data_IF_926502665741
#
_entry.id   IF_926502665741
#
_cell.length_a   1.000
_cell.length_b   1.000
_cell.length_c   1.000
_cell.angle_alpha   90.00
_cell.angle_beta   90.00
_cell.angle_gamma   90.00
#
_symmetry.space_group_name_H-M   'P 1'
#
loop_
_entity.id
_entity.type
_entity.pdbx_description
1 polymer ?
#
# COMPACT_ATOMS: atom_id res chain seq x y z
N UNK A 1 5.07 1.59 -11.75
CA UNK A 1 4.77 0.50 -12.51
C UNK A 1 4.93 -0.58 -12.49
N UNK A 2 5.94 -1.06 -12.04
CA UNK A 2 6.78 -2.66 -11.28
C UNK A 2 6.06 -2.86 -10.14
N UNK A 3 5.69 -1.96 -9.19
CA UNK A 3 5.72 -2.28 -7.86
C UNK A 3 3.90 -2.65 -8.72
N UNK A 4 3.06 -1.75 -9.03
CA UNK A 4 1.57 -1.72 -9.39
C UNK A 4 1.46 -3.18 -10.12
N UNK A 5 2.23 -3.61 -10.67
CA UNK A 5 1.74 -4.76 -12.02
C UNK A 5 2.59 -6.51 -10.89
N UNK A 6 3.30 -5.65 -9.60
CA UNK A 6 3.37 -7.20 -9.01
C UNK A 6 2.03 -7.07 -8.26
N UNK A 7 1.57 -5.78 -7.73
CA UNK A 7 0.61 -6.09 -6.63
C UNK A 7 -0.58 -6.22 -7.21
N UNK A 8 -0.94 -6.15 -8.57
CA UNK A 8 -1.78 -7.04 -9.25
C UNK A 8 -2.09 -8.25 -9.30
N UNK A 9 -0.59 -9.17 -9.62
CA UNK A 9 -0.03 -10.24 -9.52
C UNK A 9 -0.49 -10.91 -8.70
N UNK A 10 0.15 -10.58 -7.47
CA UNK A 10 -0.25 -11.45 -5.89
C UNK A 10 -1.73 -11.41 -5.95
N UNK A 11 -2.51 -10.41 -6.29
CA UNK A 11 -4.17 -10.28 -6.27
C UNK A 11 -4.41 -11.64 -6.84
N UNK A 12 -4.02 -11.16 -8.21
CA UNK A 12 -4.96 -12.02 -9.19
C UNK A 12 -4.82 -13.67 -9.11
N UNK A 13 -3.11 -13.99 -8.52
CA UNK A 13 -2.94 -15.11 -8.03
C UNK A 13 -3.97 -15.58 -6.52
N UNK A 14 -3.70 -14.70 -5.70
CA UNK A 14 -5.00 -14.86 -4.89
C UNK A 14 -6.32 -15.21 -4.87
N UNK A 15 -7.16 -14.81 -5.88
CA UNK A 15 -8.13 -14.48 -6.51
C UNK A 15 -8.72 -15.43 -6.79
N UNK A 16 -7.71 -16.07 -8.00
CA UNK A 16 -8.36 -17.17 -8.36
C UNK A 16 -8.02 -18.16 -7.91
N UNK A 17 -6.64 -18.22 -6.84
CA UNK A 17 -6.63 -19.79 -6.18
C UNK A 17 -7.79 -19.45 -5.15
N UNK A 18 -8.34 -18.71 -4.75
CA UNK A 18 -9.61 -18.70 -3.83
C UNK A 18 -10.78 -18.57 -4.47
N UNK A 19 -11.08 -18.32 -6.01
CA UNK A 19 -11.93 -19.42 -6.69
C UNK A 19 -11.84 -20.46 -6.91
N UNK A 20 -10.84 -21.08 -7.15
CA UNK A 20 -10.17 -22.71 -6.96
C UNK A 20 -11.02 -22.92 -5.76
N UNK A 21 -10.29 -22.98 -4.47
CA UNK A 21 -10.46 -23.25 -3.41
C UNK A 21 -11.95 -23.27 -3.02
N UNK A 22 -12.96 -22.34 -3.17
CA UNK A 22 -14.06 -22.31 -2.39
C UNK A 22 -15.19 -22.82 -3.49
N UNK A 23 -15.28 -22.94 -4.85
CA UNK A 23 -15.83 -23.53 -5.92
C UNK A 23 -15.71 -24.33 -6.66
N UNK A 24 -14.13 -24.78 -6.92
CA UNK A 24 -13.26 -26.08 -7.39
C UNK A 24 -13.15 -25.65 -8.90
N UNK A 25 -13.71 -24.02 -9.45
CA UNK A 25 -13.42 -23.69 -11.14
C UNK A 25 -12.10 -23.59 -10.97
N UNK A 26 -11.47 -24.56 -11.58
CA UNK A 26 -10.05 -24.20 -12.18
C UNK A 26 -10.18 -23.41 -13.80
N UNK A 27 -9.14 -22.49 -13.45
CA UNK A 27 -8.58 -21.69 -14.25
C UNK A 27 -7.33 -22.49 -15.38
N UNK A 28 -7.80 -22.19 -16.53
CA UNK A 28 -6.72 -22.28 -17.84
C UNK A 28 -5.58 -21.37 -17.65
N UNK A 29 -4.13 -21.65 -18.51
CA UNK A 29 -3.32 -20.34 -18.56
C UNK A 29 -4.07 -18.81 -19.19
N UNK A 30 -5.19 -19.33 -19.69
CA UNK A 30 -6.12 -17.56 -19.72
C UNK A 30 -6.48 -17.18 -18.86
N UNK A 31 -6.85 -17.45 -17.65
CA UNK A 31 -7.46 -17.37 -16.64
C UNK A 31 -7.35 -15.98 -15.70
N UNK A 32 -6.21 -15.79 -15.27
CA UNK A 32 -4.91 -14.78 -14.81
C UNK A 32 -5.04 -13.60 -16.22
N UNK A 33 -4.79 -14.12 -17.42
CA UNK A 33 -4.85 -12.92 -18.38
C UNK A 33 -6.37 -12.02 -18.27
N UNK A 34 -7.27 -12.80 -18.68
CA UNK A 34 -8.49 -12.73 -18.88
C UNK A 34 -9.49 -11.65 -17.36
N UNK A 35 -9.07 -12.27 -16.48
CA UNK A 35 -9.08 -11.77 -14.64
C UNK A 35 -8.36 -10.47 -14.68
N UNK A 36 -7.40 -10.19 -15.06
CA UNK A 36 -6.05 -8.97 -14.90
C UNK A 36 -6.46 -7.83 -16.25
N UNK A 37 -7.05 -8.53 -17.50
CA UNK A 37 -7.81 -7.93 -18.73
C UNK A 37 -9.12 -7.00 -17.81
N UNK A 38 -9.98 -7.41 -17.85
CA UNK A 38 -11.28 -7.55 -17.00
C UNK A 38 -10.94 -6.28 -15.61
N UNK A 39 -10.13 -6.42 -15.14
CA UNK A 39 -9.44 -5.40 -13.65
C UNK A 39 -8.93 -3.85 -14.36
N UNK A 40 -8.39 -4.25 -15.32
CA UNK A 40 -8.07 -3.53 -16.00
C UNK A 40 -9.15 -2.26 -16.93
N UNK A 41 -9.93 -2.89 -17.65
CA UNK A 41 -11.20 -2.36 -18.25
C UNK A 41 -12.10 -1.71 -16.87
N UNK A 42 -11.82 -2.33 -15.66
CA UNK A 42 -12.50 -1.42 -14.63
C UNK A 42 -11.90 -0.87 -14.13
N UNK A 43 -10.61 -0.62 -13.58
CA UNK A 43 -10.07 0.55 -13.04
C UNK A 43 -9.79 1.77 -14.22
N UNK A 44 -9.77 1.67 -15.50
CA UNK A 44 -9.79 2.41 -16.50
C UNK A 44 -10.88 3.32 -16.80
N UNK A 45 -11.72 2.59 -16.31
CA UNK A 45 -13.07 3.17 -16.19
C UNK A 45 -13.34 4.12 -15.14
N UNK A 46 -12.99 3.86 -14.34
CA UNK A 46 -12.88 4.18 -13.14
C UNK A 46 -12.00 5.50 -13.15
N UNK A 47 -11.06 5.60 -13.34
CA UNK A 47 -10.27 6.50 -13.64
C UNK A 47 -11.02 7.83 -14.40
N UNK A 48 -11.31 7.29 -15.64
CA UNK A 48 -12.20 8.08 -16.14
C UNK A 48 -13.18 8.82 -15.82
N UNK A 49 -13.79 8.49 -15.28
CA UNK A 49 -15.44 8.60 -15.08
C UNK A 49 -15.49 9.36 -14.12
N UNK A 50 -14.49 9.73 -13.51
CA UNK A 50 -14.35 11.52 -12.66
C UNK A 50 -13.40 10.70 -11.42
N UNK A 51 -11.98 11.58 -11.12
CA UNK A 51 -11.57 11.50 -10.59
C UNK A 51 -11.65 11.19 -8.80
N UNK A 52 -12.76 12.38 -8.68
CA UNK A 52 -13.38 13.04 -7.42
C UNK A 52 -14.32 12.28 -6.46
N UNK A 53 -15.17 11.68 -7.58
CA UNK A 53 -16.29 10.72 -7.26
C UNK A 53 -16.48 9.29 -6.91
N UNK A 54 -16.02 8.62 -8.37
CA UNK A 54 -15.67 7.07 -8.02
C UNK A 54 -14.49 6.90 -7.23
N UNK A 55 -13.39 7.35 -7.30
CA UNK A 55 -12.16 6.88 -6.20
C UNK A 55 -12.85 7.05 -4.95
N UNK A 56 -13.74 8.46 -4.71
CA UNK A 56 -14.15 8.76 -3.22
C UNK A 56 -15.13 7.40 -2.65
N UNK A 57 -15.82 7.36 -3.52
CA UNK A 57 -16.89 6.22 -3.60
C UNK A 57 -16.34 4.75 -3.48
N UNK A 58 -15.44 4.24 -4.34
CA UNK A 58 -14.64 2.91 -4.03
C UNK A 58 -13.83 2.72 -2.90
N UNK A 59 -13.30 3.83 -2.49
CA UNK A 59 -12.37 3.98 -1.22
C UNK A 59 -13.23 3.82 0.35
N UNK A 60 -14.65 4.47 -0.38
CA UNK A 60 -15.17 4.23 1.25
C UNK A 60 -15.81 3.04 1.15
N UNK A 61 -16.64 2.12 0.25
CA UNK A 61 -16.56 0.96 0.23
C UNK A 61 -15.77 0.05 0.40
N UNK A 62 -14.02 0.35 -0.05
CA UNK A 62 -13.16 -0.84 0.66
C UNK A 62 -12.99 -0.52 2.58
N UNK A 63 -13.18 0.61 2.84
CA UNK A 63 -12.87 0.91 3.85
C UNK A 63 -14.21 0.21 4.84
N UNK A 64 -15.35 0.59 4.51
CA UNK A 64 -16.57 -0.30 5.22
C UNK A 64 -16.15 -1.60 5.25
N UNK A 65 -15.65 -2.86 3.59
CA UNK A 65 -15.55 -3.73 3.77
C UNK A 65 -14.53 -4.04 4.16
N UNK A 66 -13.49 -3.34 5.00
CA UNK A 66 -12.40 -3.45 5.60
C UNK A 66 -12.62 -3.66 6.87
N UNK A 67 -13.55 -2.79 7.54
CA UNK A 67 -13.75 -2.92 9.22
C UNK A 67 -14.75 -4.01 8.92
N UNK A 68 -15.65 -3.73 8.33
CA UNK A 68 -16.87 -5.30 8.02
C UNK A 68 -16.29 -6.90 8.26
N UNK A 69 -14.87 -6.68 7.49
CA UNK A 69 -14.05 -8.15 7.70
C UNK A 69 -13.27 -8.19 8.85
N UNK A 70 -12.82 -7.10 9.08
CA UNK A 70 -12.04 -7.19 10.73
C UNK A 70 -12.52 -7.45 11.64
N UNK A 71 -13.91 -6.69 11.83
CA UNK A 71 -14.75 -7.20 12.95
C UNK A 71 -15.57 -8.41 12.78
N UNK A 72 -16.02 -8.73 11.49
CA UNK A 72 -16.40 -10.21 11.56
C UNK A 72 -15.16 -10.99 11.78
N UNK A 73 -14.54 -11.22 11.58
CA UNK A 73 -12.82 -12.27 11.71
C UNK A 73 -12.95 -12.02 13.16
N UNK A 74 -12.56 -10.96 13.72
CA UNK A 74 -12.43 -10.92 15.01
C UNK A 74 -13.19 -11.58 16.02
N UNK A 75 -14.98 -11.50 15.65
CA UNK A 75 -15.91 -12.02 16.54
C UNK A 75 -15.72 -13.84 16.23
N UNK A 76 -15.32 -14.36 15.13
CA UNK A 76 -15.33 -15.55 14.86
C UNK A 76 -14.10 -16.27 15.50
N UNK A 77 -13.40 -15.57 15.42
CA UNK A 77 -11.56 -15.83 15.86
C UNK A 77 -11.86 -16.46 17.29
N UNK A 78 -10.38 -17.37 17.57
CA UNK A 78 -9.98 -17.48 19.22
C UNK A 78 -9.61 -16.51 19.85
N UNK A 79 -10.44 -15.46 20.40
CA UNK A 79 -10.14 -14.17 20.92
C UNK A 79 -8.84 -13.65 21.83
N UNK A 80 -8.85 -14.94 22.51
CA UNK A 80 -7.43 -14.82 23.60
C UNK A 80 -6.18 -15.16 23.17
N UNK A 81 -6.75 -15.64 22.08
CA UNK A 81 -5.44 -16.37 21.56
C UNK A 81 -5.21 -15.13 20.51
N UNK A 82 -6.22 -14.20 19.77
CA UNK A 82 -5.34 -13.31 18.76
C UNK A 82 -4.85 -11.84 19.70
N UNK A 83 -5.45 -12.01 20.80
CA UNK A 83 -4.80 -11.11 21.70
C UNK A 83 -3.57 -11.34 22.57
N UNK A 84 -3.08 -12.81 23.19
CA UNK A 84 -2.23 -13.00 23.69
C UNK A 84 -0.88 -13.35 22.58
N UNK A 85 -1.27 -13.70 21.05
CA UNK A 85 -0.30 -13.62 20.01
C UNK A 85 -0.01 -12.09 19.88
N UNK A 86 -0.96 -11.45 19.88
CA UNK A 86 -1.28 -9.57 19.10
C UNK A 86 0.14 -9.00 20.70
N UNK A 87 -0.53 -9.22 21.83
CA UNK A 87 0.60 -8.60 22.64
C UNK A 87 1.95 -9.02 22.37
N UNK A 88 2.47 -10.54 22.55
CA UNK A 88 3.55 -10.87 22.40
C UNK A 88 4.17 -10.62 21.25
N UNK A 89 3.57 -10.32 19.70
CA UNK A 89 3.86 -9.64 18.33
C UNK A 89 4.49 -8.39 18.70
N UNK A 90 3.51 -7.51 19.50
CA UNK A 90 3.91 -5.59 19.91
C UNK A 90 5.48 -5.75 21.11
N UNK A 91 5.14 -6.61 21.50
CA UNK A 91 6.35 -6.39 22.87
C UNK A 91 8.12 -6.71 21.75
N UNK A 92 7.47 -7.83 21.24
CA UNK A 92 8.78 -8.40 19.97
C UNK A 92 9.08 -7.12 19.17
N UNK A 93 7.81 -6.89 19.09
CA UNK A 93 8.74 -5.64 17.75
C UNK A 93 9.06 -4.68 18.17
N UNK A 94 8.55 -4.18 19.53
CA UNK A 94 9.22 -3.66 20.62
C UNK A 94 10.80 -3.19 20.63
N UNK A 95 11.06 -4.47 21.03
CA UNK A 95 12.30 -4.85 21.68
C UNK A 95 13.37 -5.50 20.44
N UNK A 96 12.82 -5.58 19.53
CA UNK A 96 13.74 -6.39 18.30
C UNK A 96 13.84 -5.22 16.84
N UNK A 97 13.25 -3.78 17.18
CA UNK A 97 12.98 -2.91 16.24
C UNK A 97 14.74 -2.35 15.73
N UNK A 98 15.08 -2.39 16.62
CA UNK A 98 16.93 -1.61 16.35
C UNK A 98 17.78 -2.87 15.82
N UNK A 99 17.58 -3.82 16.66
CA UNK A 99 18.37 -5.20 16.00
C UNK A 99 18.16 -5.44 14.75
N UNK A 100 16.30 -5.58 14.61
CA UNK A 100 15.89 -6.21 13.01
C UNK A 100 16.36 -5.07 11.96
N UNK A 101 16.42 -4.01 11.88
CA UNK A 101 16.57 -2.30 11.31
C UNK A 101 18.09 -2.56 10.64
N UNK A 102 18.96 -3.07 11.56
CA UNK A 102 20.65 -3.19 11.13
C UNK A 102 20.79 -4.69 10.85
N UNK A 103 20.15 -5.63 10.67
CA UNK A 103 20.23 -6.55 9.78
C UNK A 103 20.42 -7.00 9.09
N UNK A 104 21.86 -7.67 8.09
CA UNK A 104 21.63 -7.72 6.59
C UNK A 104 22.03 -8.93 6.14
N UNK A 105 22.34 -9.94 7.44
CA UNK A 105 22.62 -11.22 6.84
C UNK A 105 21.90 -12.46 6.38
N UNK A 106 21.74 -13.00 5.54
CA UNK A 106 21.20 -14.38 5.11
C UNK A 106 20.17 -14.58 3.56
N UNK A 107 19.47 -15.44 3.19
CA UNK A 107 18.68 -15.86 2.68
C UNK A 107 17.08 -14.70 2.50
N UNK A 108 16.96 -14.96 4.07
CA UNK A 108 16.29 -14.81 4.75
C UNK A 108 15.61 -13.23 4.60
N UNK A 109 16.84 -12.53 4.90
CA UNK A 109 16.48 -10.84 4.68
C UNK A 109 16.52 -10.53 3.44
N UNK A 110 17.24 -11.39 2.44
CA UNK A 110 16.61 -10.71 0.93
C UNK A 110 15.68 -11.83 0.58
N UNK A 111 14.97 -12.15 0.66
CA UNK A 111 13.76 -12.55 0.26
C UNK A 111 12.30 -12.19 1.16
N UNK A 112 12.91 -11.26 2.64
CA UNK A 112 11.84 -10.82 3.04
C UNK A 112 11.94 -9.32 3.09
N UNK A 113 12.94 -9.06 3.87
CA UNK A 113 13.20 -7.19 4.04
C UNK A 113 13.82 -6.89 3.03
N UNK A 114 14.60 -6.84 2.57
CA UNK A 114 15.24 -6.73 1.24
C UNK A 114 14.27 -6.09 0.30
N UNK A 115 13.35 -7.60 -0.11
CA UNK A 115 12.01 -7.91 -1.25
C UNK A 115 11.23 -6.24 -1.02
N UNK A 116 10.66 -6.50 0.11
CA UNK A 116 10.17 -5.71 0.71
C UNK A 116 10.04 -4.10 0.99
N UNK A 117 11.67 -4.16 1.25
CA UNK A 117 11.92 -2.44 1.52
C UNK A 117 11.80 -2.43 -0.07
N UNK A 118 12.34 -2.44 -1.28
CA UNK A 118 11.97 -2.55 -2.83
C UNK A 118 11.20 -2.57 -3.26
N UNK A 119 10.08 -3.68 -3.10
CA UNK A 119 8.58 -3.14 -3.54
C UNK A 119 8.04 -1.83 -2.88
N UNK A 120 8.36 -1.25 -1.38
CA UNK A 120 8.37 0.08 -0.76
C UNK A 120 8.26 0.81 -1.66
N UNK A 121 9.96 1.07 -2.16
CA UNK A 121 10.27 2.05 -2.75
C UNK A 121 10.24 2.54 -4.32
N UNK A 122 9.55 1.11 -4.76
CA UNK A 122 8.93 0.85 -6.34
C UNK A 122 6.92 1.88 -6.45
N UNK A 123 6.63 1.63 -5.40
CA UNK A 123 5.22 2.35 -4.58
C UNK A 123 5.62 3.76 -4.18
N UNK A 124 6.89 3.93 -3.91
CA UNK A 124 6.66 5.85 -2.94
C UNK A 124 6.51 7.01 -3.98
N UNK A 125 6.74 6.76 -5.43
CA UNK A 125 6.75 8.22 -6.10
C UNK A 125 4.98 8.39 -6.02
N UNK A 126 4.43 7.29 -5.93
CA UNK A 126 2.67 7.21 -5.97
C UNK A 126 2.19 7.54 -4.83
N UNK A 127 2.71 6.62 -3.63
CA UNK A 127 1.92 7.35 -2.72
C UNK A 127 2.21 8.59 -1.72
N UNK A 128 3.58 9.00 -2.01
CA UNK A 128 3.61 9.85 -2.07
C UNK A 128 3.15 11.60 -3.13
N UNK A 129 3.09 10.97 -4.01
CA UNK A 129 2.33 12.08 -4.95
C UNK A 129 0.64 12.28 -4.41
N UNK A 130 -0.01 11.30 -4.33
CA UNK A 130 -1.06 10.86 -3.42
C UNK A 130 -1.25 11.49 -2.13
N UNK A 131 -0.50 11.39 -1.40
CA UNK A 131 -0.03 12.14 0.44
C UNK A 131 -0.26 13.35 -0.11
N UNK A 132 0.91 14.04 -1.14
CA UNK A 132 0.88 15.15 -1.12
C UNK A 132 -0.46 16.08 -1.57
N UNK A 133 -1.32 15.45 -2.30
CA UNK A 133 -2.46 15.92 -3.16
C UNK A 133 -3.42 16.10 -1.92
N UNK A 134 -3.52 15.49 -0.99
CA UNK A 134 -4.51 15.02 -0.08
C UNK A 134 -4.28 16.51 1.07
N UNK A 135 -2.84 16.47 1.27
CA UNK A 135 -2.40 17.16 2.05
C UNK A 135 -2.08 19.01 2.12
N UNK A 136 -2.85 19.65 0.62
CA UNK A 136 -2.61 20.94 0.28
C UNK A 136 -2.91 21.83 1.73
N UNK A 137 -2.45 22.62 2.02
CA UNK A 137 -2.81 23.17 3.35
C UNK A 137 -2.64 22.77 4.43
N UNK A 138 -1.99 21.80 4.72
CA UNK A 138 -1.56 20.88 6.15
C UNK A 138 -0.10 21.84 6.96
N UNK A 139 -0.08 21.43 7.84
CA UNK A 139 1.40 21.70 8.58
C UNK A 139 2.11 20.20 8.24
N UNK A 140 3.50 19.87 7.74
CA UNK A 140 3.86 19.03 7.50
C UNK A 140 3.99 17.60 8.90
N UNK A 141 4.03 18.63 10.06
CA UNK A 141 3.86 17.73 11.02
C UNK A 141 2.92 16.91 11.17
N UNK A 142 1.63 17.69 10.58
CA UNK A 142 0.48 16.85 10.48
C UNK A 142 0.26 15.99 9.40
N UNK A 143 0.90 15.73 8.36
CA UNK A 143 0.77 14.79 7.52
C UNK A 143 1.64 13.70 7.78
N UNK A 144 3.09 13.86 8.24
CA UNK A 144 3.93 13.07 8.59
C UNK A 144 3.05 12.30 9.67
N UNK A 145 2.75 12.56 10.66
CA UNK A 145 1.52 11.83 11.62
C UNK A 145 1.21 11.08 11.45
N UNK A 146 -0.28 11.94 10.74
CA UNK A 146 -1.24 11.23 9.88
C UNK A 146 -0.87 10.11 9.23
N UNK A 147 -0.01 10.19 8.53
CA UNK A 147 0.50 9.23 7.20
C UNK A 147 1.21 8.38 7.60
N UNK A 148 2.17 8.44 8.54
CA UNK A 148 2.68 7.27 9.44
C UNK A 148 2.19 6.40 10.63
N UNK A 149 1.60 7.22 11.39
CA UNK A 149 0.69 6.57 12.42
C UNK A 149 -0.39 5.83 12.28
N UNK A 150 -1.18 6.34 11.40
CA UNK A 150 -2.75 6.00 10.72
C UNK A 150 -2.73 5.00 9.82
N UNK A 151 -1.45 4.99 8.77
CA UNK A 151 -1.17 3.76 8.32
C UNK A 151 -0.65 2.50 9.20
N UNK A 152 0.03 2.93 10.14
CA UNK A 152 0.80 1.79 10.19
C UNK A 152 -0.27 1.23 11.06
N UNK A 153 -0.67 1.99 12.24
CA UNK A 153 -1.93 1.45 13.29
C UNK A 153 -2.56 0.60 12.19
N UNK A 154 -3.30 0.44 11.18
CA UNK A 154 -4.17 -0.18 10.06
C UNK A 154 -3.64 -1.51 9.73
N UNK A 155 -2.41 -1.57 9.43
CA UNK A 155 -1.35 -2.69 9.55
C UNK A 155 -0.95 -3.25 10.63
N UNK A 156 -1.03 -2.69 11.80
CA UNK A 156 -0.70 -3.61 13.11
C UNK A 156 -1.91 -4.13 13.11
N UNK A 157 -3.04 -3.64 13.53
CA UNK A 157 -4.65 -4.46 13.07
C UNK A 157 -4.87 -5.69 12.91
N UNK A 158 -4.38 -5.55 10.88
CA UNK A 158 -4.53 -6.23 10.16
C UNK A 158 -3.24 -7.62 10.58
N UNK A 159 -2.25 -7.45 10.66
CA UNK A 159 -1.36 -8.10 10.76
C UNK A 159 -1.48 -8.86 12.47
N UNK A 160 -2.18 -8.47 13.96
CA UNK A 160 -2.15 -8.67 14.79
C UNK A 160 -3.67 -10.03 15.16
N UNK A 161 -4.68 -9.44 13.96
CA UNK A 161 -5.99 -10.36 13.66
C UNK A 161 -5.92 -11.40 12.91
N UNK A 162 -5.12 -11.34 11.47
CA UNK A 162 -4.85 -12.43 10.72
C UNK A 162 -3.55 -13.28 11.25
N UNK A 163 -2.62 -13.15 11.99
CA UNK A 163 -1.58 -12.85 12.65
C UNK A 163 -2.04 -14.37 13.35
N UNK A 164 -2.74 -13.55 14.29
CA UNK A 164 -2.87 -14.07 15.57
C UNK A 164 -4.14 -15.26 15.66
N UNK A 165 -4.87 -15.24 14.79
CA UNK A 165 -6.18 -16.43 14.38
C UNK A 165 -5.11 -17.36 13.35
N UNK A 166 -4.38 -17.24 12.89
CA UNK A 166 -3.63 -18.08 11.76
C UNK A 166 -2.57 -18.95 12.71
N UNK A 167 -1.81 -18.39 13.55
CA UNK A 167 -0.85 -19.01 14.70
C UNK A 167 -1.66 -19.90 15.33
N UNK A 168 -2.72 -19.22 15.81
CA UNK A 168 -3.62 -20.60 16.79
C UNK A 168 -4.46 -21.26 16.41
N UNK A 169 -4.63 -21.20 15.17
CA UNK A 169 -5.63 -22.36 14.38
C UNK A 169 -4.54 -23.65 13.75
N UNK A 170 -3.22 -22.78 13.33
CA UNK A 170 -1.84 -24.07 12.67
C UNK A 170 -1.42 -24.68 14.05
N UNK A 171 -1.02 -24.33 15.10
CA UNK A 171 -0.55 -24.59 16.44
C UNK A 171 -1.34 -25.36 17.22
N UNK A 172 -3.04 -25.16 16.96
CA UNK A 172 -3.73 -26.56 17.58
C UNK A 172 -3.93 -27.35 16.96
N UNK A 173 -3.96 -27.39 15.19
CA UNK A 173 -3.84 -28.74 14.35
C UNK A 173 -5.60 -28.04 13.74
N UNK A 174 -6.28 -27.07 14.20
CA UNK A 174 -7.83 -26.61 13.43
C UNK A 174 -7.45 -26.91 12.12
N UNK A 175 -6.78 -25.80 11.27
CA UNK A 175 -6.23 -25.59 10.06
C UNK A 175 -4.66 -26.16 9.89
N UNK A 176 -4.48 -26.50 9.02
CA UNK A 176 -3.56 -26.66 8.33
C UNK A 176 -2.96 -26.08 7.23
N UNK A 177 -2.72 -24.68 7.14
CA UNK A 177 -2.51 -23.43 6.30
C UNK A 177 -1.27 -24.16 5.76
N UNK A 178 -0.30 -24.61 6.48
CA UNK A 178 1.38 -24.64 5.59
C UNK A 178 1.23 -25.78 4.90
N UNK A 179 0.05 -26.96 5.01
CA UNK A 179 -0.16 -28.12 4.50
C UNK A 179 -0.68 -27.55 3.41
N UNK A 180 -1.58 -26.64 3.50
CA UNK A 180 -2.63 -26.22 1.90
C UNK A 180 -1.49 -25.60 0.83
N UNK A 181 -0.48 -24.60 1.68
CA UNK A 181 0.91 -23.97 0.44
C UNK A 181 1.20 -25.35 -0.01
N UNK A 182 1.48 -26.30 0.69
CA UNK A 182 2.74 -27.17 -0.22
C UNK A 182 1.83 -27.73 -0.76
N UNK A 183 0.40 -28.40 -1.22
CA UNK A 183 -0.02 -29.04 -2.02
C UNK A 183 -0.48 -27.96 -3.48
N UNK A 184 -0.60 -26.39 -2.57
CA UNK A 184 -0.84 -26.00 -4.00
C UNK A 184 0.70 -25.31 -4.58
N UNK A 185 1.10 -26.66 -4.70
CA UNK A 185 3.06 -25.84 -5.36
C UNK A 185 3.85 -24.70 -4.49
N UNK A 186 3.60 -24.27 -3.33
CA UNK A 186 4.49 -23.76 -2.23
C UNK A 186 3.61 -22.57 -2.88
N UNK A 187 2.55 -22.03 -3.09
CA UNK A 187 1.66 -20.93 -3.53
C UNK A 187 1.08 -20.44 -2.16
N UNK A 188 1.87 -19.24 -1.46
CA UNK A 188 1.19 -18.45 -0.37
C UNK A 188 -0.19 -17.88 -0.83
N UNK A 189 -0.61 -17.84 -1.85
CA UNK A 189 -1.49 -17.16 -2.12
C UNK A 189 -3.05 -18.27 -1.79
N UNK A 190 -2.99 -19.61 -1.27
CA UNK A 190 -3.76 -20.26 -1.14
C UNK A 190 -4.27 -19.83 0.68
N UNK A 191 -3.10 -19.52 1.00
CA UNK A 191 -2.98 -19.41 2.72
C UNK A 191 -3.89 -19.06 3.62
N UNK A 192 -4.68 -17.95 3.28
CA UNK A 192 -6.27 -17.24 3.41
C UNK A 192 -7.19 -18.17 3.85
N UNK A 193 -7.62 -18.86 2.79
CA UNK A 193 -8.19 -19.80 2.69
C UNK A 193 -8.80 -21.37 3.81
N UNK A 194 -7.97 -22.09 3.97
CA UNK A 194 -7.73 -22.70 5.22
C UNK A 194 -8.08 -22.13 6.40
N UNK A 195 -7.39 -21.18 6.51
CA UNK A 195 -7.63 -20.30 7.99
C UNK A 195 -9.09 -20.00 7.85
N UNK A 196 -9.68 -19.63 7.18
CA UNK A 196 -11.41 -18.66 7.20
C UNK A 196 -12.27 -20.24 7.20
N UNK A 197 -11.99 -21.25 5.98
CA UNK A 197 -12.53 -22.41 6.17
C UNK A 197 -12.53 -22.82 7.82
N UNK A 198 -11.90 -23.29 8.61
CA UNK A 198 -11.56 -23.74 10.10
C UNK A 198 -12.42 -22.61 10.89
N UNK A 199 -13.07 -21.34 10.39
CA UNK A 199 -14.00 -20.65 11.52
C UNK A 199 -15.50 -20.75 10.86
N UNK A 200 -16.21 -20.09 12.12
CA UNK A 200 -17.66 -20.16 11.46
C UNK A 200 -17.86 -18.87 10.61
N UNK A 201 -18.70 -18.82 9.68
CA UNK A 201 -18.91 -18.15 8.72
C UNK A 201 -18.39 -18.23 7.24
N UNK A 202 -17.21 -19.25 7.34
CA UNK A 202 -16.44 -19.34 6.24
C UNK A 202 -16.68 -18.74 5.30
N UNK A 203 -17.84 -19.01 4.18
CA UNK A 203 -18.69 -18.65 2.66
C UNK A 203 -18.44 -17.54 2.86
N UNK A 204 -18.90 -16.35 3.81
CA UNK A 204 -19.10 -15.18 4.25
C UNK A 204 -17.75 -14.23 4.07
N UNK A 205 -16.66 -15.32 4.94
CA UNK A 205 -15.54 -14.56 5.38
C UNK A 205 -14.68 -14.58 3.87
N UNK A 206 -14.65 -16.26 3.41
CA UNK A 206 -13.91 -16.13 1.65
C UNK A 206 -14.42 -15.25 0.83
N UNK A 207 -15.86 -14.70 0.92
CA UNK A 207 -16.53 -14.50 -0.02
C UNK A 207 -16.41 -12.53 0.35
N UNK A 208 -16.27 -11.86 1.34
CA UNK A 208 -15.67 -10.70 1.25
C UNK A 208 -14.12 -10.05 1.81
N UNK A 209 -13.50 -11.94 1.87
CA UNK A 209 -11.83 -11.39 1.54
C UNK A 209 -11.70 -11.00 -0.05
N UNK A 210 -12.50 -12.11 -1.28
CA UNK A 210 -12.45 -12.08 -2.40
C UNK A 210 -12.88 -10.43 -2.92
N UNK A 211 -14.12 -9.91 -2.08
CA UNK A 211 -14.59 -8.80 -2.60
C UNK A 211 -13.37 -7.58 -1.98
N UNK A 212 -12.78 -7.75 -1.24
CA UNK A 212 -11.94 -7.03 -0.49
C UNK A 212 -10.56 -6.35 -1.25
N UNK A 213 -10.52 -7.74 -2.03
CA UNK A 213 -9.08 -7.81 -2.62
C UNK A 213 -9.35 -7.21 -4.01
N UNK A 214 -10.91 -7.40 -4.73
CA UNK A 214 -11.28 -6.81 -5.86
C UNK A 214 -11.20 -5.26 -5.71
N UNK A 215 -11.64 -4.84 -4.46
CA UNK A 215 -12.23 -3.24 -4.37
C UNK A 215 -10.86 -2.62 -4.17
N UNK A 216 -9.66 -2.95 -3.52
CA UNK A 216 -8.02 -2.79 -3.08
C UNK A 216 -7.82 -2.86 -4.11
N UNK A 217 -7.56 -3.71 -5.10
CA UNK A 217 -6.52 -3.79 -6.24
C UNK A 217 -7.37 -2.51 -7.51
N UNK A 218 -8.40 -2.40 -7.34
CA UNK A 218 -8.61 -1.77 -8.02
C UNK A 218 -9.18 0.06 -7.67
N UNK A 219 -8.91 0.82 -6.41
CA UNK A 219 -8.75 1.76 -5.62
C UNK A 219 -6.94 1.82 -5.97
N UNK A 220 -6.13 0.68 -6.01
CA UNK A 220 -5.40 0.92 -6.20
C UNK A 220 -4.42 1.31 -7.33
N UNK A 221 -5.02 0.80 -8.08
CA UNK A 221 -5.01 0.85 -10.14
C UNK A 221 -5.22 2.50 -10.14
N UNK A 222 -6.52 3.06 -9.99
CA UNK A 222 -6.98 4.17 -10.14
C UNK A 222 -5.78 4.94 -10.30
N UNK A 223 -5.65 4.83 -8.54
CA UNK A 223 -5.13 6.16 -8.20
C UNK A 223 -3.64 5.88 -8.54
N UNK A 224 -2.58 5.06 -8.99
CA UNK A 224 -1.84 4.94 -9.70
C UNK A 224 -1.51 5.32 -11.26
N UNK A 225 -2.88 4.37 -11.68
CA UNK A 225 -3.30 5.36 -13.10
C UNK A 225 -3.23 6.72 -13.42
N UNK A 226 -3.51 7.18 -12.27
CA UNK A 226 -4.06 8.91 -12.04
C UNK A 226 -2.36 9.39 -12.37
N UNK A 227 -1.65 9.00 -11.00
CA UNK A 227 -0.75 9.89 -10.63
C UNK A 227 0.31 9.48 -12.03
N UNK A 228 0.56 8.21 -12.69
CA UNK A 228 1.48 8.04 -13.56
C UNK A 228 1.54 9.24 -15.00
N UNK A 229 -0.38 9.20 -15.31
CA UNK A 229 -1.12 10.13 -15.96
C UNK A 229 -0.33 12.08 -15.62
N UNK A 230 -0.52 12.00 -14.37
CA UNK A 230 0.18 13.57 -13.86
C UNK A 230 1.81 13.70 -14.39
N UNK A 231 2.45 12.83 -13.87
CA UNK A 231 3.71 12.71 -13.90
C UNK A 231 3.93 12.76 -15.58
N UNK A 232 3.49 12.29 -16.15
CA UNK A 232 3.76 12.38 -17.61
C UNK A 232 3.46 13.29 -18.80
N UNK A 233 2.64 14.17 -17.42
CA UNK A 233 1.77 15.53 -18.12
C UNK A 233 2.36 16.52 -18.19
N UNK A 234 2.81 17.55 -19.39
CA UNK A 234 3.04 19.01 -19.06
C UNK A 234 2.75 19.24 -17.73
N UNK A 235 3.49 20.25 -16.99
CA UNK A 235 3.05 21.24 -15.75
C UNK A 235 2.38 21.93 -16.44
N UNK A 236 1.37 22.22 -15.63
CA UNK A 236 -0.28 23.10 -15.63
C UNK A 236 -1.19 23.04 -16.89
N UNK A 237 -0.69 21.34 -17.67
CA UNK A 237 -1.62 20.87 -18.20
C UNK A 237 -2.70 20.22 -17.09
N UNK A 238 -3.89 19.86 -17.56
CA UNK A 238 -4.61 18.40 -16.95
C UNK A 238 -4.55 17.14 -17.72
N UNK A 239 -4.66 16.40 -17.28
CA UNK A 239 -4.27 14.82 -17.79
C UNK A 239 -5.95 14.58 -19.04
N UNK A 240 -5.36 14.27 -20.50
CA UNK A 240 -6.64 14.14 -20.83
C UNK A 240 -7.18 13.06 -20.84
N UNK A 241 -8.17 12.29 -21.23
CA UNK A 241 -8.75 10.54 -21.47
C UNK A 241 -7.82 10.10 -21.94
N UNK A 242 -7.17 10.16 -23.09
CA UNK A 242 -6.37 9.40 -23.80
C UNK A 242 -5.12 8.87 -23.52
N UNK A 243 -4.62 9.91 -22.15
CA UNK A 243 -3.52 9.48 -21.81
C UNK A 243 -3.56 8.57 -20.33
N UNK A 244 -4.70 8.86 -19.70
CA UNK A 244 -5.40 8.35 -18.43
C UNK A 244 -5.53 6.81 -18.74
N UNK A 245 -6.22 6.51 -20.14
CA UNK A 245 -6.52 5.39 -20.82
C UNK A 245 -5.08 4.63 -21.44
N UNK A 246 -4.23 5.54 -21.93
CA UNK A 246 -3.51 4.95 -22.28
C UNK A 246 -2.22 4.32 -21.15
N UNK A 247 -2.31 5.45 -20.25
CA UNK A 247 -1.21 4.78 -18.87
C UNK A 247 -1.83 3.63 -18.15
N UNK A 248 -3.11 3.20 -18.23
CA UNK A 248 -4.05 2.23 -17.49
C UNK A 248 -3.80 1.16 -18.44
N UNK A 249 -4.20 0.91 -19.47
CA UNK A 249 -3.50 -0.29 -20.24
C UNK A 249 -2.85 -0.70 -20.46
N UNK A 250 -1.45 0.13 -20.50
CA UNK A 250 -0.03 0.14 -20.51
C UNK A 250 0.30 -0.73 -18.94
N UNK A 251 -0.24 0.37 -17.77
CA UNK A 251 -0.41 -0.81 -16.39
C UNK A 251 -1.15 -2.13 -16.18
N UNK A 252 -2.29 -2.45 -17.29
CA UNK A 252 -1.89 -3.99 -17.39
C UNK A 252 -1.45 -4.45 -17.77
N UNK A 253 -1.13 -4.44 -19.36
CA UNK A 253 0.09 -5.10 -19.93
C UNK A 253 1.09 -5.56 -19.49
N UNK A 254 1.89 -4.77 -18.59
CA UNK A 254 2.67 -4.86 -17.59
C UNK A 254 2.68 -5.72 -16.16
N UNK A 255 1.25 -5.89 -16.05
CA UNK A 255 0.75 -6.74 -14.94
C UNK A 255 0.42 -8.28 -15.49
N UNK A 256 0.26 -8.50 -16.98
CA UNK A 256 0.14 -9.78 -17.42
C UNK A 256 1.67 -10.24 -17.96
N UNK A 257 2.54 -9.46 -18.29
CA UNK A 257 3.75 -9.79 -18.34
C UNK A 257 4.19 -10.38 -17.42
N UNK A 258 3.77 -9.43 -16.09
CA UNK A 258 4.84 -10.04 -15.33
C UNK A 258 3.91 -11.58 -14.74
N UNK A 259 2.73 -11.72 -14.75
CA UNK A 259 2.04 -12.91 -14.06
C UNK A 259 2.71 -14.08 -15.18
N UNK A 260 2.85 -13.88 -16.40
CA UNK A 260 2.95 -14.67 -17.66
C UNK A 260 4.55 -15.48 -17.03
N UNK A 261 5.40 -13.95 -17.18
CA UNK A 261 6.83 -14.66 -16.97
C UNK A 261 6.91 -15.46 -15.54
N UNK A 262 6.30 -15.59 -14.22
CA UNK A 262 5.34 -16.67 -13.63
C UNK A 262 6.70 -17.01 -12.33
N UNK A 263 6.29 -17.07 -11.50
CA UNK A 263 6.75 -17.59 -9.92
C UNK A 263 7.04 -16.61 -9.04
N UNK A 264 6.43 -16.61 -7.92
CA UNK A 264 6.66 -15.49 -6.73
C UNK A 264 7.99 -14.64 -7.03
N UNK A 265 8.85 -15.72 -7.37
CA UNK A 265 10.67 -14.80 -7.33
C UNK A 265 10.68 -14.22 -8.29
N UNK A 266 10.20 -14.18 -9.45
CA UNK A 266 10.20 -13.54 -10.95
C UNK A 266 9.94 -11.90 -10.16
N UNK A 267 8.74 -11.80 -9.34
CA UNK A 267 8.10 -11.06 -9.15
C UNK A 267 8.58 -10.26 -8.11
N UNK A 268 9.28 -10.78 -7.48
CA UNK A 268 10.35 -10.33 -6.00
C UNK A 268 11.72 -9.65 -7.34
N UNK A 269 11.83 -10.08 -8.43
CA UNK A 269 13.44 -9.37 -8.94
C UNK A 269 12.68 -8.63 -9.65
N UNK A 270 11.39 -8.77 -10.20
CA UNK A 270 11.09 -6.95 -11.04
C UNK A 270 11.41 -5.84 -10.05
N UNK A 271 10.65 -6.16 -8.91
CA UNK A 271 9.99 -5.25 -7.43
C UNK A 271 11.30 -5.17 -7.11
N UNK A 272 12.37 -5.62 -7.15
CA UNK A 272 13.56 -5.29 -6.87
C UNK A 272 14.74 -4.32 -7.61
N UNK A 273 14.56 -4.78 -9.26
CA UNK A 273 14.87 -4.29 -10.05
C UNK A 273 14.43 -2.87 -10.66
N UNK A 274 12.94 -2.61 -9.92
CA UNK A 274 12.20 -1.26 -10.17
C UNK A 274 12.69 -0.21 -8.57
N UNK A 275 12.46 -0.82 -7.87
CA UNK A 275 12.30 -0.48 -6.50
C UNK A 275 14.21 0.32 -5.98
N UNK A 276 14.96 -0.52 -6.03
CA UNK A 276 16.12 0.14 -5.90
C UNK A 276 16.59 1.37 -6.54
N UNK A 277 16.46 1.39 -7.74
CA UNK A 277 16.65 2.56 -7.82
C UNK A 277 16.39 4.25 -7.73
N UNK A 278 14.89 3.72 -7.62
CA UNK A 278 14.08 4.61 -6.74
C UNK A 278 14.41 4.78 -5.25
N UNK A 279 15.05 3.50 -4.41
CA UNK A 279 15.22 4.00 -3.13
C UNK A 279 16.85 5.50 -3.53
N UNK A 280 17.72 5.12 -4.01
CA UNK A 280 18.51 6.03 -4.28
C UNK A 280 18.10 7.56 -4.64
N UNK A 281 16.89 7.51 -5.40
CA UNK A 281 16.11 8.50 -6.02
C UNK A 281 15.53 9.35 -4.95
N UNK A 282 15.22 8.36 -3.87
CA UNK A 282 14.15 8.85 -2.14
C UNK A 282 15.36 9.47 -1.29
N UNK A 283 16.35 8.83 -1.53
CA UNK A 283 17.89 9.54 -0.56
C UNK A 283 17.99 10.83 -1.11
N UNK A 284 18.07 11.04 -2.63
CA UNK A 284 19.00 12.10 -2.64
C UNK A 284 17.30 13.32 -2.76
N UNK A 285 16.12 13.02 -2.83
CA UNK A 285 15.30 13.88 -2.31
C UNK A 285 14.95 13.96 -0.74
N UNK A 286 15.35 13.52 -0.19
CA UNK A 286 15.38 13.25 1.35
C UNK A 286 16.44 14.92 1.66
N UNK A 287 17.46 14.51 1.30
CA UNK A 287 18.97 15.65 1.06
C UNK A 287 17.93 17.54 0.48
N UNK A 288 17.21 16.82 -0.77
CA UNK A 288 17.18 17.78 -1.31
C UNK A 288 16.05 18.72 -0.37
N UNK A 289 14.37 18.05 0.00
CA UNK A 289 13.71 18.43 1.11
C UNK A 289 14.12 18.71 1.76
N UNK A 290 15.06 18.36 2.73
CA UNK A 290 15.72 18.53 4.25
C UNK A 290 16.29 20.46 3.84
N UNK A 291 17.28 20.43 3.01
CA UNK A 291 17.95 21.43 2.36
C UNK A 291 16.60 22.86 2.18
N UNK A 292 15.83 22.72 0.99
CA UNK A 292 14.57 23.69 0.93
C UNK A 292 13.59 23.85 2.38
N UNK A 293 13.90 22.69 3.11
CA UNK A 293 12.68 23.34 4.76
C UNK A 293 13.60 24.12 5.10
N UNK A 294 15.19 23.80 5.86
CA UNK A 294 15.82 24.88 6.25
C UNK A 294 16.22 26.27 6.10
N UNK A 295 16.24 26.04 4.42
CA UNK A 295 16.45 27.99 3.59
C UNK A 295 15.06 28.33 3.87
N UNK A 296 13.68 27.80 4.13
CA UNK A 296 12.15 28.70 4.20
C UNK A 296 12.39 29.02 5.62
N UNK A 297 12.90 27.90 6.79
CA UNK A 297 12.91 28.58 8.04
C UNK A 297 13.54 29.76 8.16
N UNK A 298 15.14 30.05 7.30
CA UNK A 298 16.50 30.98 7.72
C UNK A 298 15.80 32.20 6.92
N UNK A 299 14.82 32.18 5.74
CA UNK A 299 14.28 32.99 5.29
C UNK A 299 13.36 33.58 5.58
N UNK A 300 12.60 32.95 6.94
CA UNK A 300 11.42 33.95 7.52
C UNK A 300 11.73 34.23 9.32
N UNK A 301 13.04 33.52 9.46
CA UNK A 301 13.68 33.79 10.33
C UNK A 301 14.08 35.30 10.35
N UNK A 302 14.55 36.06 8.86
CA UNK A 302 15.22 37.33 8.51
C UNK A 302 14.31 38.30 8.60
N UNK A 303 13.01 37.56 8.10
CA UNK A 303 11.68 38.17 8.00
C UNK A 303 10.95 38.89 8.94
N UNK A 304 11.23 38.04 10.16
CA UNK A 304 10.87 38.61 11.22
C UNK A 304 11.70 39.36 12.10
N UNK A 305 13.44 38.99 11.67
CA UNK A 305 14.02 40.41 12.35
C UNK A 305 14.22 41.39 11.50
N UNK A 306 13.23 41.20 10.44
CA UNK A 306 13.10 42.51 9.53
C UNK A 306 12.38 43.56 9.77
N UNK A 307 10.92 43.04 10.50
CA UNK A 307 9.55 43.75 10.97
C UNK A 307 9.88 44.05 12.42
N UNK A 308 10.63 43.10 13.39
CA UNK A 308 11.51 43.51 14.17
C UNK A 308 12.16 44.73 14.64
N UNK A 309 12.79 44.84 13.09
CA UNK A 309 13.89 46.37 13.16
C UNK A 309 13.21 47.30 12.84
N UNK A 310 12.39 47.49 11.58
CA UNK A 310 11.37 48.55 11.51
C UNK A 310 10.43 48.98 12.52
N UNK A 311 9.82 48.00 13.62
CA UNK A 311 8.81 48.20 14.78
C UNK A 311 9.77 48.85 15.41
N UNK A 312 11.22 48.72 15.87
CA UNK A 312 12.22 49.60 16.89
C UNK A 312 12.17 50.64 16.38
N UNK A 313 12.53 51.03 14.97
CA UNK A 313 12.82 52.31 13.82
C UNK A 313 11.81 53.35 14.40
N UNK A 314 10.64 52.87 14.53
CA UNK A 314 9.49 53.71 14.92
C UNK A 314 9.24 54.02 16.69
N UNK A 315 10.30 54.31 17.05
CA UNK A 315 9.90 54.72 18.33
C UNK A 315 9.85 56.03 18.33
N UNK A 316 9.48 56.76 19.10
CA UNK A 316 8.40 57.89 19.69
C UNK A 316 9.33 59.20 19.36
N UNK A 317 10.10 59.18 18.80
CA UNK A 317 11.19 60.76 18.48
C UNK A 317 11.15 60.86 16.93
N UNK A 318 10.04 60.67 16.30
CA UNK A 318 9.65 60.79 14.64
C UNK A 318 9.47 62.89 14.66
N UNK A 319 10.59 63.40 14.20
CA UNK A 319 10.68 64.77 14.25
C UNK A 319 9.46 65.33 13.80
N UNK A 320 8.89 66.15 14.57
CA UNK A 320 7.19 66.77 14.32
C UNK A 320 8.09 68.09 13.24
N UNK A 321 7.75 67.95 11.82
CA UNK A 321 7.55 69.32 10.94
C UNK A 321 6.38 70.22 11.42
N UNK A 322 7.21 71.32 11.72
CA UNK A 322 6.48 72.36 11.92
C UNK A 322 6.19 73.21 10.68
#
# INVERSE_FOLDING_TARGET
>A
MGGVATSVAFVSKQFLTGIQYQWGVTYGALGPVLFVAGLTVIYVISAESGVHRGIRRIAGVNLVLFVLFGLLLFAVSPRDAVLSWGTTALGTYATSFVPMSLYTGGEWVAGWTVWNWSWWFSWAPFAGLFLAALSRGRRIRTVVFTGAVATSAATVVWFLLLGGTSLSLQHSGTANILGSIATHGGSEAVAGYPLFSALPLSQLLIFLFLALIIVFITTSADTSTLVVTILSTRRNLAPTTGSIVFWGVFQGVVAVAVLLIGGGESLQAVAVLTGGPFAVISLVALVGLTRAVLHDEGGQSSLRARIRRRGSERGPNGPRED
#
